data_IF_211238325981
#
_entry.id   IF_211238325981
#
_cell.length_a   1.000
_cell.length_b   1.000
_cell.length_c   1.000
_cell.angle_alpha   90.00
_cell.angle_beta   90.00
_cell.angle_gamma   90.00
#
_symmetry.space_group_name_H-M   'P 1'
#
loop_
_entity.id
_entity.type
_entity.pdbx_description
1 polymer ?
#
# COMPACT_ATOMS: atom_id res chain seq x y z
N UNK A 1 15.82 17.47 -2.25
CA UNK A 1 15.04 16.45 -3.01
C UNK A 1 16.25 15.36 -3.55
N UNK A 2 16.13 14.13 -2.30
CA UNK A 2 17.82 13.17 -2.68
C UNK A 2 16.93 11.63 -3.03
N UNK A 3 15.64 11.93 -3.17
CA UNK A 3 15.36 9.93 -4.11
C UNK A 3 15.58 10.14 -5.15
N UNK A 4 16.43 9.36 -5.80
CA UNK A 4 16.58 8.69 -7.13
C UNK A 4 15.56 7.54 -7.16
N UNK A 5 14.61 7.19 -8.01
CA UNK A 5 13.98 5.62 -7.88
C UNK A 5 12.21 5.26 -7.44
N UNK A 6 11.92 6.35 -6.79
CA UNK A 6 10.68 6.42 -6.14
C UNK A 6 9.36 6.32 -7.39
N UNK A 7 8.57 6.17 -6.98
CA UNK A 7 7.32 6.29 -7.70
C UNK A 7 6.31 7.25 -7.13
N UNK A 8 6.79 7.17 -5.47
CA UNK A 8 5.93 8.67 -5.03
C UNK A 8 6.90 9.08 -3.96
N UNK A 9 7.13 10.69 -3.58
CA UNK A 9 7.81 10.80 -2.71
C UNK A 9 6.89 11.90 -1.72
N UNK A 10 6.74 11.47 -0.61
CA UNK A 10 6.39 12.80 -0.03
C UNK A 10 6.80 13.36 1.18
N UNK A 11 7.83 14.81 1.20
CA UNK A 11 8.20 15.50 1.88
C UNK A 11 7.49 16.30 2.74
N UNK A 12 7.72 16.41 4.02
CA UNK A 12 6.77 17.52 5.17
C UNK A 12 8.04 17.05 5.91
N UNK A 13 8.39 18.16 6.41
CA UNK A 13 8.97 19.03 7.97
C UNK A 13 8.52 18.83 9.33
N UNK A 14 6.79 18.79 8.69
CA UNK A 14 5.85 19.10 10.00
C UNK A 14 4.32 18.17 10.11
N UNK A 15 4.87 17.71 8.98
CA UNK A 15 3.09 17.02 9.03
C UNK A 15 3.69 15.61 8.63
N UNK A 16 2.99 14.61 9.28
CA UNK A 16 2.78 13.03 8.92
C UNK A 16 1.90 12.96 8.25
N UNK A 17 2.15 11.87 7.14
CA UNK A 17 1.55 11.18 6.11
C UNK A 17 0.68 9.83 6.69
N UNK A 18 -1.01 10.32 7.08
CA UNK A 18 -1.65 8.61 7.61
C UNK A 18 -1.88 8.09 6.55
N UNK A 19 -1.78 6.87 6.01
CA UNK A 19 -2.61 5.94 5.51
C UNK A 19 -3.92 5.64 6.02
N UNK A 20 -4.99 5.18 5.50
CA UNK A 20 -5.95 4.36 6.06
C UNK A 20 -5.14 2.91 6.34
N UNK A 21 -6.06 2.83 7.69
CA UNK A 21 -5.53 1.47 8.77
C UNK A 21 -6.99 0.95 8.76
N UNK A 22 -7.23 -0.33 8.39
CA UNK A 22 -8.02 -1.22 8.41
C UNK A 22 -7.68 -2.89 9.45
N UNK A 23 -8.52 -3.53 9.92
CA UNK A 23 -8.33 -4.81 10.31
C UNK A 23 -7.93 -5.70 8.92
N UNK A 24 -7.78 -6.77 9.08
CA UNK A 24 -7.83 -7.65 7.62
C UNK A 24 -9.75 -7.69 7.23
N UNK A 25 -9.97 -7.90 7.96
CA UNK A 25 -11.60 -7.98 7.59
C UNK A 25 -11.69 -7.32 7.09
N UNK A 26 -11.60 -6.26 7.46
CA UNK A 26 -11.97 -4.62 6.52
C UNK A 26 -11.91 -4.30 5.07
N UNK A 27 -10.92 -5.16 4.63
CA UNK A 27 -10.13 -5.42 3.51
C UNK A 27 -11.50 -5.65 2.51
N UNK A 28 -12.31 -6.97 2.84
CA UNK A 28 -13.71 -6.96 2.06
C UNK A 28 -14.48 -5.80 1.79
N UNK A 29 -14.50 -5.26 2.55
CA UNK A 29 -15.73 -3.82 2.66
C UNK A 29 -15.07 -3.19 1.53
N UNK A 30 -13.71 -3.10 1.07
CA UNK A 30 -13.31 -2.38 -0.30
C UNK A 30 -13.96 -3.15 -1.62
N UNK A 31 -14.54 -2.64 -1.86
CA UNK A 31 -15.82 -3.51 -2.71
C UNK A 31 -15.26 -2.80 -4.50
N UNK A 32 -14.74 -1.93 -4.68
CA UNK A 32 -13.63 -1.06 -5.84
C UNK A 32 -12.38 -0.76 -5.32
N UNK A 33 -11.67 -1.85 -4.80
CA UNK A 33 -9.88 -1.00 -5.11
C UNK A 33 -9.57 -0.97 -6.29
N UNK A 34 -8.83 0.47 -6.47
CA UNK A 34 -8.06 0.57 -7.59
C UNK A 34 -6.64 0.49 -7.51
N UNK A 35 -6.11 -0.08 -8.79
CA UNK A 35 -4.57 -0.64 -8.90
C UNK A 35 -3.92 0.47 -8.15
N UNK A 36 -2.88 0.17 -7.13
CA UNK A 36 -1.62 1.57 -6.31
C UNK A 36 -2.48 1.56 -5.28
N UNK A 37 -3.79 1.28 -4.75
CA UNK A 37 -4.46 1.48 -3.70
C UNK A 37 -3.81 0.79 -2.33
N UNK A 38 -3.20 1.85 -1.57
CA UNK A 38 -2.73 2.04 0.03
C UNK A 38 -3.40 1.57 1.09
N UNK A 39 -3.10 0.52 1.88
CA UNK A 39 -3.77 0.70 3.49
C UNK A 39 -3.06 0.03 4.10
N UNK A 40 -2.96 0.62 5.61
CA UNK A 40 -2.27 -0.57 6.20
C UNK A 40 -3.13 -1.24 7.20
N UNK A 41 -2.52 -2.49 7.82
CA UNK A 41 -3.73 -3.79 7.87
C UNK A 41 -3.08 -3.90 9.53
N UNK A 42 -3.67 -3.72 10.21
CA UNK A 42 -3.34 -3.50 11.58
C UNK A 42 -3.32 -4.85 12.30
N UNK A 43 -3.99 -5.86 11.63
CA UNK A 43 -4.31 -7.56 11.90
C UNK A 43 -2.40 -7.93 11.43
N UNK A 44 -2.37 -7.70 10.60
CA UNK A 44 -1.27 -8.42 9.70
C UNK A 44 0.24 -7.39 9.75
N UNK A 45 -0.11 -6.34 10.77
CA UNK A 45 1.23 -4.98 10.61
C UNK A 45 2.26 -4.99 9.59
N UNK A 46 1.13 -4.69 8.30
CA UNK A 46 1.73 -4.50 7.13
C UNK A 46 1.03 -3.40 6.24
N UNK A 47 1.94 -2.98 5.19
CA UNK A 47 1.61 -2.36 4.30
C UNK A 47 1.10 -3.24 3.44
N UNK A 48 -0.61 -2.43 2.76
CA UNK A 48 -1.18 -3.45 1.78
C UNK A 48 -0.96 -2.43 0.74
N UNK A 49 -0.78 -3.06 -0.24
CA UNK A 49 -0.79 -2.45 -1.84
C UNK A 49 -1.66 -3.61 -2.77
N UNK A 50 -2.74 -2.53 -3.07
CA UNK A 50 -3.71 -3.44 -4.05
C UNK A 50 -2.79 -3.29 -5.78
N UNK A 51 -2.71 -4.77 -5.93
CA UNK A 51 -1.93 -4.53 -7.28
C UNK A 51 -2.71 -5.13 -8.32
N UNK A 52 -3.29 -4.62 -9.75
CA UNK A 52 -3.45 -5.47 -10.98
C UNK A 52 -2.61 -5.48 -11.83
N UNK A 53 -3.05 -7.06 -11.73
CA UNK A 53 -1.70 -7.94 -13.01
C UNK A 53 -2.94 -8.33 -13.63
N UNK A 54 -2.67 -7.17 -15.19
CA UNK A 54 -3.41 -7.42 -16.56
C UNK A 54 -2.55 -8.63 -17.54
N UNK A 55 -1.40 -8.80 -17.26
CA UNK A 55 -1.38 -10.37 -17.70
C UNK A 55 -1.22 -11.70 -16.92
N UNK A 56 -1.32 -11.67 -15.48
CA UNK A 56 -2.57 -12.86 -15.38
C UNK A 56 -2.87 -12.26 -14.02
N UNK A 57 -4.19 -12.73 -14.16
CA UNK A 57 -5.43 -12.14 -13.30
C UNK A 57 -5.29 -12.40 -11.70
N UNK A 58 -4.57 -13.76 -12.03
CA UNK A 58 -4.75 -14.50 -10.36
C UNK A 58 -3.76 -13.63 -9.63
N UNK A 59 -2.84 -12.81 -10.15
CA UNK A 59 -1.98 -12.40 -9.45
C UNK A 59 -2.77 -10.85 -8.64
N UNK A 60 -3.41 -10.50 -9.28
CA UNK A 60 -4.43 -9.29 -8.66
C UNK A 60 -4.69 -9.34 -7.21
N UNK A 61 -5.04 -8.78 -6.26
CA UNK A 61 -5.24 -8.64 -5.18
C UNK A 61 -4.15 -7.81 -4.15
N UNK A 62 -4.72 -8.00 -2.70
CA UNK A 62 -3.48 -7.43 -1.98
C UNK A 62 -2.03 -7.74 -1.51
N UNK A 63 -1.38 -7.18 -1.61
CA UNK A 63 0.27 -7.57 -1.69
C UNK A 63 0.66 -7.01 -0.08
N UNK A 64 1.44 -7.70 0.80
CA UNK A 64 1.35 -7.09 1.85
C UNK A 64 2.87 -6.71 1.99
N UNK A 65 3.51 -5.51 2.28
CA UNK A 65 5.09 -4.94 2.17
C UNK A 65 5.03 -5.20 4.10
N UNK A 66 6.27 -6.03 4.53
CA UNK A 66 6.40 -5.97 5.50
C UNK A 66 8.03 -5.25 5.87
N UNK A 67 8.48 -6.00 4.82
CA UNK A 67 9.81 -5.35 4.64
C UNK A 67 10.46 -3.75 4.43
N UNK A 68 11.04 -3.04 5.04
CA UNK A 68 11.22 -1.63 4.57
C UNK A 68 12.23 -1.99 3.54
N UNK A 69 12.12 -1.48 2.47
CA UNK A 69 12.96 -1.47 1.49
C UNK A 69 14.01 0.04 2.27
N UNK A 70 15.47 -0.01 2.31
CA UNK A 70 15.91 0.73 2.43
C UNK A 70 16.34 1.79 1.12
N UNK A 71 16.20 3.18 1.13
CA UNK A 71 16.72 4.27 0.39
C UNK A 71 18.10 3.59 -0.59
#
# INVERSE_FOLDING_TARGET
>A
MSRKGGHTALESNTKGFVITTIPTSGLSDITNPVDGMMVYDTTAKCLKIYTVDESLPVNTGWKCFKTPACP
#
